data_IF_285732200023
#
_entry.id   IF_285732200023
#
_cell.length_a   1.000
_cell.length_b   1.000
_cell.length_c   1.000
_cell.angle_alpha   90.00
_cell.angle_beta   90.00
_cell.angle_gamma   90.00
#
_symmetry.space_group_name_H-M   'P 1'
#
loop_
_entity.id
_entity.type
_entity.pdbx_description
1 polymer ?
#
# COMPACT_ATOMS: atom_id res chain seq x y z
N UNK A 1 -24.96 18.10 14.22
CA UNK A 1 -23.80 17.46 13.01
C UNK A 1 -23.09 17.49 13.78
N UNK A 2 -21.98 16.08 13.92
CA UNK A 2 -20.91 16.00 14.24
C UNK A 2 -19.82 16.87 13.51
N UNK A 3 -18.66 17.17 13.69
CA UNK A 3 -17.94 18.11 12.91
C UNK A 3 -17.01 17.21 12.15
N UNK A 4 -17.04 17.67 10.64
CA UNK A 4 -15.83 16.33 9.80
C UNK A 4 -14.58 15.79 10.71
N UNK A 5 -13.86 16.56 11.11
CA UNK A 5 -13.10 16.40 12.62
C UNK A 5 -12.85 15.43 13.09
N UNK A 6 -14.13 15.33 13.58
CA UNK A 6 -14.95 13.64 14.46
C UNK A 6 -15.22 12.78 14.04
N UNK A 7 -15.30 12.69 12.16
CA UNK A 7 -15.37 11.55 11.31
C UNK A 7 -14.33 11.02 10.96
N UNK A 8 -12.93 11.98 11.19
CA UNK A 8 -12.10 11.20 10.66
C UNK A 8 -10.94 10.69 11.82
N UNK A 9 -11.19 10.64 13.19
CA UNK A 9 -10.77 10.04 14.34
C UNK A 9 -10.06 11.65 14.80
N UNK A 10 -9.51 12.72 14.09
CA UNK A 10 -9.04 14.12 14.42
C UNK A 10 -7.74 13.64 12.89
N UNK A 11 -8.40 13.32 12.27
CA UNK A 11 -7.16 13.49 11.15
C UNK A 11 -7.69 13.81 9.65
N UNK A 12 -6.69 14.36 9.09
CA UNK A 12 -7.00 15.49 8.00
C UNK A 12 -8.31 15.14 7.08
N UNK A 13 -8.47 13.36 6.85
CA UNK A 13 -8.98 13.22 5.72
C UNK A 13 -8.32 12.57 4.68
N UNK A 14 -9.09 11.97 3.65
CA UNK A 14 -7.99 11.34 2.68
C UNK A 14 -7.14 13.00 1.74
N UNK A 15 -6.26 12.84 0.66
CA UNK A 15 -5.83 13.68 0.27
C UNK A 15 -6.77 13.83 -1.09
N UNK A 16 -6.70 15.25 -1.26
CA UNK A 16 -7.66 15.26 -2.48
C UNK A 16 -7.60 15.36 -4.07
N UNK A 17 -6.15 15.05 -3.98
CA UNK A 17 -5.89 14.38 -4.81
C UNK A 17 -3.73 14.37 -5.34
N UNK A 18 -3.27 14.18 -6.27
CA UNK A 18 -2.05 14.05 -6.29
C UNK A 18 -1.30 15.34 -6.16
N UNK A 19 0.01 15.53 -5.67
CA UNK A 19 0.62 16.79 -6.32
C UNK A 19 0.80 16.71 -7.50
N UNK A 20 1.30 17.97 -8.41
CA UNK A 20 1.94 18.16 -9.40
C UNK A 20 3.15 17.23 -9.92
N UNK A 21 3.88 16.83 -10.68
CA UNK A 21 5.07 16.22 -10.66
C UNK A 21 6.08 17.27 -10.91
N UNK A 22 6.92 16.90 -10.54
CA UNK A 22 8.22 18.03 -10.20
C UNK A 22 9.28 17.63 -11.45
N UNK A 23 9.60 19.10 -11.90
CA UNK A 23 10.77 18.94 -13.38
C UNK A 23 12.09 18.52 -12.64
N UNK A 24 12.74 17.62 -13.31
CA UNK A 24 13.78 17.26 -12.90
C UNK A 24 13.63 15.71 -11.71
N UNK A 25 12.19 15.57 -11.97
CA UNK A 25 11.95 14.50 -10.61
C UNK A 25 11.14 12.97 -10.92
N UNK A 26 11.55 12.21 -10.21
CA UNK A 26 10.29 10.62 -10.67
C UNK A 26 9.47 10.33 -10.42
N UNK A 27 8.76 9.45 -10.79
CA UNK A 27 7.44 9.51 -9.89
C UNK A 27 7.26 7.80 -10.45
N UNK A 28 7.26 7.31 -9.49
CA UNK A 28 6.55 5.41 -9.63
C UNK A 28 4.58 5.52 -8.62
N UNK A 29 3.94 5.06 -9.75
CA UNK A 29 2.99 4.72 -9.28
C UNK A 29 2.76 2.99 -9.32
N UNK A 30 1.77 2.60 -8.61
CA UNK A 30 1.41 1.29 -9.00
C UNK A 30 -0.13 1.51 -8.23
N UNK A 31 -0.89 0.55 -8.77
CA UNK A 31 -2.23 -0.07 -8.42
C UNK A 31 -2.53 -1.39 -8.58
N UNK A 32 -2.96 -2.26 -7.52
CA UNK A 32 -3.49 -3.67 -6.93
C UNK A 32 -4.80 -3.81 -6.89
N UNK A 33 -5.69 -3.80 -7.76
CA UNK A 33 -6.54 -4.06 -7.20
C UNK A 33 -7.01 -6.14 -7.39
N UNK A 34 -7.91 -5.99 -6.25
CA UNK A 34 -8.48 -7.27 -5.31
C UNK A 34 -10.06 -7.25 -6.07
N UNK A 35 -10.48 -8.21 -6.74
CA UNK A 35 -12.35 -8.19 -7.17
C UNK A 35 -12.26 -9.76 -6.50
N UNK A 36 -13.44 -10.45 -6.52
CA UNK A 36 -14.16 -11.75 -6.75
C UNK A 36 -15.20 -11.84 -7.50
N UNK A 37 -15.16 -11.92 -8.42
CA UNK A 37 -16.13 -12.20 -9.61
C UNK A 37 -17.01 -13.59 -9.70
N UNK A 38 -16.74 -14.39 -9.05
CA UNK A 38 -17.44 -15.34 -8.50
C UNK A 38 -18.11 -15.31 -7.31
N UNK A 39 -18.05 -14.11 -6.65
CA UNK A 39 -18.75 -14.03 -5.08
C UNK A 39 -18.11 -13.95 -4.24
N UNK A 40 -18.08 -13.46 -3.34
CA UNK A 40 -17.40 -13.60 -1.39
C UNK A 40 -16.40 -14.57 -1.15
N UNK A 41 -17.09 -16.04 -1.47
CA UNK A 41 -16.03 -16.92 -1.33
C UNK A 41 -15.50 -17.21 -2.57
N UNK A 42 -15.36 -16.84 -3.85
CA UNK A 42 -14.61 -17.58 -4.47
C UNK A 42 -12.93 -17.02 -4.71
N UNK A 43 -12.53 -17.06 -5.69
CA UNK A 43 -11.23 -17.18 -6.10
C UNK A 43 -10.65 -15.40 -6.04
N UNK A 44 -9.88 -15.01 -5.35
CA UNK A 44 -9.11 -13.91 -5.98
C UNK A 44 -8.62 -13.31 -7.56
N UNK A 45 -8.69 -12.59 -8.01
CA UNK A 45 -8.17 -12.07 -9.35
C UNK A 45 -7.90 -10.55 -9.13
N UNK A 46 -6.25 -10.85 -9.08
CA UNK A 46 -5.44 -9.91 -8.50
C UNK A 46 -4.62 -9.13 -9.91
N UNK A 47 -4.88 -7.95 -10.17
CA UNK A 47 -4.97 -6.84 -11.21
C UNK A 47 -3.77 -5.62 -10.54
N UNK A 48 -2.23 -6.18 -10.94
CA UNK A 48 -1.53 -4.98 -10.45
C UNK A 48 -0.82 -3.83 -12.07
N UNK A 49 -1.08 -2.68 -11.74
CA UNK A 49 -0.35 -1.91 -12.80
C UNK A 49 0.51 -0.92 -12.34
N UNK A 50 2.03 -1.02 -12.97
CA UNK A 50 2.79 0.10 -12.10
C UNK A 50 3.57 1.33 -13.15
N UNK A 51 4.05 1.89 -13.19
CA UNK A 51 4.81 2.80 -14.52
C UNK A 51 5.52 4.11 -13.19
N UNK A 52 7.11 3.71 -14.03
CA UNK A 52 7.98 4.86 -13.76
C UNK A 52 8.06 6.00 -14.64
N UNK A 53 7.88 7.20 -14.17
CA UNK A 53 7.97 8.31 -15.44
C UNK A 53 9.24 9.38 -14.80
N UNK A 54 9.88 10.07 -15.41
CA UNK A 54 11.25 11.01 -15.04
C UNK A 54 10.12 12.32 -16.01
N UNK A 55 10.18 13.26 -15.05
CA UNK A 55 9.94 14.74 -15.53
C UNK A 55 11.23 15.52 -15.92
N UNK A 56 11.05 16.04 -17.14
CA UNK A 56 11.92 16.58 -17.79
C UNK A 56 11.88 18.41 -17.41
N UNK A 57 13.12 19.22 -17.53
CA UNK A 57 12.79 20.33 -17.20
C UNK A 57 11.88 20.96 -17.53
N UNK A 58 11.61 20.83 -18.98
CA UNK A 58 10.59 21.27 -19.37
C UNK A 58 8.45 20.95 -19.02
N UNK A 59 8.69 20.02 -18.05
CA UNK A 59 7.64 19.72 -17.30
C UNK A 59 7.05 17.82 -18.18
N UNK A 60 7.97 18.19 -19.58
CA UNK A 60 7.46 16.53 -20.41
C UNK A 60 7.93 15.50 -19.29
N UNK A 61 6.92 14.24 -19.29
CA UNK A 61 6.53 12.91 -19.05
C UNK A 61 7.18 12.23 -20.32
N UNK A 62 8.51 11.51 -19.34
CA UNK A 62 8.86 10.12 -20.27
C UNK A 62 8.95 8.92 -19.47
N UNK A 63 8.46 7.93 -19.74
CA UNK A 63 8.05 6.35 -18.79
C UNK A 63 9.53 5.76 -19.19
N UNK A 64 9.86 5.31 -18.01
CA UNK A 64 11.00 4.58 -17.97
C UNK A 64 10.85 3.60 -17.77
N UNK A 65 10.01 2.78 -16.86
CA UNK A 65 9.43 1.69 -16.43
C UNK A 65 7.61 1.10 -16.42
N UNK A 66 7.62 0.27 -17.35
CA UNK A 66 6.39 -0.22 -17.34
C UNK A 66 6.40 -1.98 -16.17
N UNK A 67 4.87 -1.86 -15.46
CA UNK A 67 4.81 -3.36 -15.13
C UNK A 67 3.43 -3.50 -15.24
N UNK A 68 2.56 -4.77 -15.48
CA UNK A 68 1.58 -5.57 -15.39
C UNK A 68 1.53 -6.88 -14.84
N UNK A 69 0.68 -7.11 -13.70
CA UNK A 69 0.80 -8.36 -12.73
C UNK A 69 -0.39 -8.70 -12.89
N UNK A 70 -1.01 -9.87 -13.11
CA UNK A 70 -2.48 -10.78 -12.78
C UNK A 70 -1.99 -12.32 -12.06
N UNK A 71 -2.88 -12.07 -10.69
CA UNK A 71 -2.58 -13.19 -10.45
C UNK A 71 -4.22 -14.01 -9.78
N UNK A 72 -4.46 -15.05 -9.73
CA UNK A 72 -5.80 -15.86 -8.86
C UNK A 72 -4.78 -16.23 -8.05
N UNK A 73 -5.31 -16.19 -6.66
CA UNK A 73 -5.39 -16.41 -4.98
C UNK A 73 -6.32 -17.37 -4.81
N UNK A 74 -6.45 -18.59 -4.50
CA UNK A 74 -7.63 -19.39 -4.09
C UNK A 74 -7.09 -19.88 -3.03
N UNK A 75 -8.22 -20.10 -1.56
CA UNK A 75 -7.98 -20.14 -0.68
C UNK A 75 -6.30 -19.51 0.29
N UNK A 76 -6.03 -18.43 0.16
CA UNK A 76 -4.75 -17.85 0.30
C UNK A 76 -3.74 -18.21 -0.39
N UNK A 77 -4.20 -19.50 -1.49
CA UNK A 77 -2.54 -19.74 -2.13
C UNK A 77 -2.87 -19.38 -3.28
N UNK A 78 -1.79 -18.65 -4.07
CA UNK A 78 -1.51 -17.95 -5.50
C UNK A 78 -1.59 -19.38 -6.38
N UNK A 79 -2.54 -19.51 -6.94
CA UNK A 79 -3.01 -20.74 -8.13
C UNK A 79 -2.54 -20.09 -9.68
N UNK A 80 -2.42 -18.91 -10.02
CA UNK A 80 -1.71 -18.63 -11.07
C UNK A 80 -1.07 -17.09 -11.14
N UNK A 81 -0.21 -16.94 -11.80
CA UNK A 81 0.74 -15.86 -12.04
C UNK A 81 0.81 -15.64 -13.71
N UNK A 82 0.63 -14.36 -13.53
CA UNK A 82 1.10 -13.68 -15.16
C UNK A 82 1.70 -12.41 -14.49
N UNK A 83 2.80 -12.17 -15.50
CA UNK A 83 3.55 -10.22 -15.48
C UNK A 83 4.02 -9.78 -16.92
N UNK A 84 4.44 -8.98 -16.37
CA UNK A 84 5.21 -7.78 -18.03
C UNK A 84 5.56 -6.80 -16.89
N UNK A 85 7.01 -6.90 -17.23
CA UNK A 85 8.10 -7.48 -18.00
C UNK A 85 7.71 -9.09 -17.99
N UNK A 86 8.29 -10.23 -19.00
CA UNK A 86 7.77 -11.46 -18.57
C UNK A 86 9.21 -12.13 -17.91
N UNK A 87 8.83 -12.90 -16.70
CA UNK A 87 9.79 -13.41 -15.85
C UNK A 87 9.96 -15.05 -15.88
N UNK A 88 10.43 -16.11 -16.42
CA UNK A 88 10.84 -17.07 -16.36
C UNK A 88 10.66 -18.04 -15.43
N UNK A 89 10.71 -16.67 -14.15
CA UNK A 89 10.80 -17.42 -12.20
C UNK A 89 9.47 -16.95 -11.92
N UNK A 90 8.83 -16.31 -12.54
CA UNK A 90 7.20 -16.31 -11.52
C UNK A 90 6.04 -17.18 -11.83
N UNK A 91 6.38 -18.15 -12.96
CA UNK A 91 5.56 -19.19 -12.32
C UNK A 91 5.80 -20.48 -11.04
N UNK A 92 7.16 -19.92 -10.81
CA UNK A 92 7.68 -20.94 -9.20
C UNK A 92 6.57 -19.97 -7.92
N UNK A 93 6.11 -18.67 -8.19
CA UNK A 93 5.22 -18.33 -7.23
C UNK A 93 4.12 -18.91 -7.03
N UNK A 94 3.49 -19.96 -7.68
CA UNK A 94 2.50 -20.62 -7.80
C UNK A 94 2.48 -21.96 -6.91
N UNK A 95 1.73 -22.06 -5.96
CA UNK A 95 1.46 -22.84 -5.08
C UNK A 95 1.63 -21.96 -3.42
N UNK A 96 2.38 -20.75 -3.35
CA UNK A 96 2.87 -20.26 -2.35
C UNK A 96 1.87 -19.71 -1.99
N UNK A 97 1.61 -19.29 -0.35
CA UNK A 97 0.65 -18.67 0.97
C UNK A 97 0.98 -17.03 0.12
N UNK A 98 -0.15 -16.42 -0.32
CA UNK A 98 -0.41 -15.31 -0.47
C UNK A 98 -0.30 -14.07 0.77
N UNK A 99 0.39 -14.35 1.47
CA UNK A 99 0.40 -13.62 2.81
C UNK A 99 1.71 -14.22 3.33
N UNK A 100 1.71 -15.23 4.56
CA UNK A 100 3.08 -15.37 5.25
C UNK A 100 3.84 -16.17 4.03
N UNK A 101 5.22 -15.87 4.54
CA UNK A 101 6.52 -16.15 3.09
C UNK A 101 6.23 -15.72 2.24
N UNK A 102 5.38 -14.80 1.52
CA UNK A 102 5.34 -14.69 0.18
C UNK A 102 6.71 -13.83 -0.06
N UNK A 103 6.97 -12.85 0.89
CA UNK A 103 7.89 -11.56 0.75
C UNK A 103 9.63 -12.70 0.53
N UNK A 104 9.58 -14.11 1.21
CA UNK A 104 10.60 -14.76 1.14
C UNK A 104 10.65 -15.27 0.05
N UNK A 105 9.56 -15.77 -0.41
CA UNK A 105 9.34 -16.27 -1.73
C UNK A 105 9.45 -16.03 -2.94
N UNK A 106 9.72 -14.04 -3.34
CA UNK A 106 9.73 -12.93 -3.85
C UNK A 106 10.94 -12.95 -3.93
N UNK A 107 11.72 -12.95 -2.91
CA UNK A 107 13.60 -12.77 -2.53
C UNK A 107 13.97 -13.38 -3.66
N UNK A 108 13.61 -15.80 -3.41
CA UNK A 108 14.52 -16.47 -3.78
C UNK A 108 13.83 -16.47 -5.42
N UNK A 109 12.74 -16.25 -5.51
CA UNK A 109 12.81 -16.15 -7.08
C UNK A 109 13.12 -15.23 -8.06
N UNK A 110 12.47 -13.98 -7.75
CA UNK A 110 12.75 -12.90 -8.23
C UNK A 110 13.84 -11.67 -7.93
N UNK A 111 15.07 -12.22 -7.32
CA UNK A 111 15.62 -11.95 -6.57
C UNK A 111 16.43 -10.36 -7.50
N UNK A 112 16.50 -10.44 -8.56
CA UNK A 112 17.09 -9.57 -9.13
C UNK A 112 15.94 -8.46 -9.72
N UNK A 113 14.70 -8.57 -9.76
CA UNK A 113 13.72 -7.70 -9.35
C UNK A 113 13.55 -6.93 -8.16
N UNK A 114 14.26 -7.55 -6.94
CA UNK A 114 13.97 -7.19 -5.44
C UNK A 114 15.20 -6.46 -5.42
N UNK A 115 16.34 -6.55 -5.87
CA UNK A 115 17.89 -5.83 -5.56
C UNK A 115 17.83 -4.36 -6.52
N UNK A 116 16.86 -4.28 -7.81
CA UNK A 116 16.95 -3.42 -8.59
C UNK A 116 15.41 -2.59 -8.35
N UNK A 117 15.04 -2.80 -7.62
CA UNK A 117 13.33 -2.38 -7.32
C UNK A 117 12.90 -2.30 -8.41
N UNK A 118 12.15 -3.12 -8.86
CA UNK A 118 11.78 -2.59 -10.12
C UNK A 118 10.01 -2.40 -9.93
N UNK A 119 9.70 -2.28 -11.08
CA UNK A 119 8.53 -1.71 -10.94
C UNK A 119 7.56 -2.88 -10.51
N UNK A 120 7.93 -3.73 -11.09
CA UNK A 120 6.76 -4.97 -10.79
C UNK A 120 7.22 -6.00 -9.51
N UNK A 121 8.54 -5.67 -9.28
CA UNK A 121 8.64 -6.58 -7.70
C UNK A 121 7.82 -5.11 -6.60
N UNK A 122 7.82 -4.06 -6.73
CA UNK A 122 6.66 -3.51 -5.78
C UNK A 122 5.04 -3.92 -5.92
N UNK A 123 4.59 -4.24 -7.10
CA UNK A 123 3.22 -4.81 -7.49
C UNK A 123 3.29 -6.21 -6.58
N UNK A 124 4.24 -6.88 -6.70
CA UNK A 124 4.28 -8.17 -6.12
C UNK A 124 4.47 -8.33 -4.08
N UNK A 125 5.14 -7.42 -4.39
CA UNK A 125 5.53 -7.02 -2.64
C UNK A 125 4.44 -6.26 -1.96
N UNK A 126 3.21 -5.47 -2.41
CA UNK A 126 2.39 -5.20 -1.99
C UNK A 126 0.66 -6.59 -1.92
N UNK A 127 1.20 -7.24 -2.32
CA UNK A 127 0.37 -8.23 -2.26
C UNK A 127 -0.21 -9.11 -0.68
N UNK A 128 0.23 -9.10 -0.56
CA UNK A 128 0.43 -9.65 1.31
C UNK A 128 -0.72 -8.13 2.17
N UNK A 129 -0.41 -6.85 1.96
CA UNK A 129 -1.31 -6.04 2.65
C UNK A 129 -2.46 -5.83 1.61
N UNK A 130 -2.58 -5.99 0.39
CA UNK A 130 -3.84 -5.81 -0.61
C UNK A 130 -4.72 -7.31 -0.15
N UNK A 131 -4.00 -8.88 0.09
CA UNK A 131 -5.13 -9.97 0.74
C UNK A 131 -5.84 -9.59 2.62
N UNK A 132 -4.99 -8.65 3.16
CA UNK A 132 -5.62 -8.28 4.30
C UNK A 132 -6.74 -7.36 4.39
N UNK A 133 -6.61 -6.35 3.34
CA UNK A 133 -7.70 -5.34 3.43
C UNK A 133 -9.04 -6.10 2.39
N UNK A 134 -8.27 -6.73 1.30
CA UNK A 134 -8.98 -7.91 1.37
C UNK A 134 -10.21 -9.28 1.78
N UNK A 135 -9.73 -8.87 2.96
CA UNK A 135 -10.31 -9.42 3.55
C UNK A 135 -11.55 -9.01 5.05
N UNK A 136 -11.65 -7.36 4.84
CA UNK A 136 -12.49 -6.60 5.09
C UNK A 136 -13.33 -6.60 3.87
N UNK A 137 -13.54 -6.43 2.63
CA UNK A 137 -14.41 -6.11 1.39
C UNK A 137 -15.14 -7.48 1.65
N UNK A 138 -14.16 -8.84 1.55
CA UNK A 138 -15.28 -10.19 1.65
C UNK A 138 -16.24 -10.00 2.56
N UNK A 139 -15.86 -9.84 4.03
CA UNK A 139 -17.28 -9.72 4.94
C UNK A 139 -18.08 -8.70 4.81
N UNK A 140 -17.60 -7.45 4.18
CA UNK A 140 -18.93 -6.49 4.05
C UNK A 140 -19.62 -7.20 2.89
N UNK A 141 -19.08 -7.94 1.86
CA UNK A 141 -19.76 -8.84 0.79
C UNK A 141 -20.94 -9.65 1.46
N UNK A 142 -20.75 -10.39 2.62
CA UNK A 142 -21.11 -11.50 2.71
C UNK A 142 -22.58 -10.80 3.79
N UNK A 143 -22.15 -9.62 4.42
CA UNK A 143 -22.81 -9.06 5.32
C UNK A 143 -23.91 -8.46 4.37
N UNK A 144 -23.93 -7.88 2.85
CA UNK A 144 -24.76 -7.58 2.25
C UNK A 144 -25.73 -8.21 1.93
N UNK A 145 -24.94 -9.42 1.56
CA UNK A 145 -25.80 -10.52 0.91
C UNK A 145 -26.62 -11.67 1.83
N UNK A 146 -26.76 -10.59 3.05
CA UNK A 146 -27.15 -11.38 4.28
C UNK A 146 -26.87 -12.74 4.66
N UNK A 147 -25.50 -13.24 4.62
CA UNK A 147 -24.63 -14.58 4.58
C UNK A 147 -24.15 -14.53 6.46
N UNK A 148 -23.54 -15.42 6.69
CA UNK A 148 -22.76 -15.92 7.72
C UNK A 148 -21.37 -14.96 7.61
N UNK A 149 -21.48 -13.89 8.48
CA UNK A 149 -20.03 -13.41 8.27
C UNK A 149 -18.67 -13.76 9.26
N UNK A 150 -17.65 -14.36 8.60
CA UNK A 150 -16.79 -15.06 9.22
C UNK A 150 -15.84 -13.82 10.78
N UNK A 151 -15.83 -14.35 11.54
CA UNK A 151 -15.25 -14.07 12.63
C UNK A 151 -13.59 -13.14 12.20
N UNK A 152 -13.26 -11.94 12.77
CA UNK A 152 -12.25 -11.79 11.97
C UNK A 152 -11.15 -12.59 13.10
N UNK A 153 -9.96 -13.17 12.31
CA UNK A 153 -9.19 -13.82 13.63
C UNK A 153 -8.57 -13.15 14.34
N UNK A 154 -8.57 -13.49 15.65
CA UNK A 154 -7.80 -12.25 16.83
C UNK A 154 -5.91 -12.67 16.59
N UNK A 155 -6.04 -11.06 16.10
CA UNK A 155 -4.45 -10.96 15.95
C UNK A 155 -3.87 -9.71 16.44
N UNK A 156 -3.73 -10.04 17.89
CA UNK A 156 -3.77 -8.64 18.84
C UNK A 156 -2.48 -8.89 18.78
N UNK A 157 -1.78 -7.78 19.29
CA UNK A 157 -0.47 -7.06 19.05
C UNK A 157 0.17 -6.81 18.01
N UNK A 158 -0.28 -7.15 16.49
CA UNK A 158 0.55 -7.22 15.21
C UNK A 158 0.63 -6.12 14.94
N UNK A 159 -0.19 -4.62 15.06
CA UNK A 159 0.06 -3.16 14.83
C UNK A 159 -0.55 -2.73 16.34
N UNK A 160 -0.34 -0.90 16.10
CA UNK A 160 -0.73 -0.09 17.30
C UNK A 160 -2.55 -0.24 16.97
N UNK A 161 -3.19 -0.09 15.82
CA UNK A 161 -4.26 -0.34 15.86
C UNK A 161 -4.96 -1.70 16.82
N UNK A 162 -4.54 -2.88 16.47
CA UNK A 162 -4.49 -3.83 17.10
C UNK A 162 -4.16 -4.32 18.48
N UNK A 163 -3.58 -3.36 19.23
CA UNK A 163 -2.78 -3.98 20.36
C UNK A 163 -3.74 -4.39 21.28
N UNK A 164 -3.44 -5.37 22.28
CA UNK A 164 -4.01 -6.01 23.39
C UNK A 164 -5.65 -4.89 23.88
N UNK A 165 -4.66 -3.45 24.53
CA UNK A 165 -5.32 -2.23 25.13
C UNK A 165 -6.34 -1.46 24.39
N UNK A 166 -6.05 -1.62 23.07
CA UNK A 166 -6.96 -0.93 21.91
C UNK A 166 -8.05 -0.72 22.19
N UNK A 167 -8.95 0.00 21.91
CA UNK A 167 -10.82 0.10 21.44
C UNK A 167 -11.33 -1.00 20.85
N UNK A 168 -10.54 -1.50 19.69
CA UNK A 168 -10.66 -2.06 18.64
C UNK A 168 -10.75 -3.92 19.35
N UNK A 169 -9.76 -4.24 20.24
CA UNK A 169 -9.36 -5.19 20.47
C UNK A 169 -10.46 -5.59 22.06
N UNK A 170 -10.83 -4.48 22.83
CA UNK A 170 -12.08 -4.55 23.82
C UNK A 170 -13.08 -5.00 23.58
N UNK A 171 -13.61 -3.92 22.25
CA UNK A 171 -14.91 -3.61 21.83
C UNK A 171 -15.32 -5.77 21.00
N UNK A 172 -13.99 -5.76 20.40
CA UNK A 172 -14.10 -7.40 19.61
C UNK A 172 -14.41 -8.49 20.79
N UNK A 173 -13.82 -8.58 22.35
CA UNK A 173 -13.89 -9.07 23.33
C UNK A 173 -15.27 -9.16 23.97
N UNK A 174 -15.85 -7.80 23.72
CA UNK A 174 -17.16 -7.42 24.58
C UNK A 174 -18.20 -8.16 23.57
N UNK A 175 -17.85 -7.94 22.49
CA UNK A 175 -19.56 -8.22 21.49
C UNK A 175 -18.96 -8.88 20.11
N UNK A 176 -17.63 -9.32 20.31
CA UNK A 176 -17.47 -10.84 19.17
C UNK A 176 -16.90 -9.74 17.49
N UNK A 177 -17.60 -8.51 17.41
CA UNK A 177 -16.91 -7.74 16.57
C UNK A 177 -15.79 -6.35 16.39
N UNK A 178 -15.05 -6.01 16.05
CA UNK A 178 -14.29 -4.98 16.03
C UNK A 178 -15.80 -3.41 15.42
N UNK A 179 -15.39 -2.19 16.37
CA UNK A 179 -16.02 -1.42 15.66
C UNK A 179 -15.98 -0.95 14.21
N UNK A 180 -16.91 -0.37 13.81
CA UNK A 180 -16.82 -0.14 12.17
C UNK A 180 -15.81 0.99 11.74
N UNK A 181 -15.22 1.07 10.87
CA UNK A 181 -14.01 2.08 10.41
C UNK A 181 -14.75 3.13 9.96
N UNK A 182 -14.26 4.37 10.47
CA UNK A 182 -14.50 5.43 9.66
C UNK A 182 -13.80 5.39 8.07
N UNK A 183 -14.91 5.70 6.97
CA UNK A 183 -14.34 5.07 6.00
C UNK A 183 -15.06 6.19 4.89
N UNK A 184 -14.30 7.42 4.89
CA UNK A 184 -14.85 8.51 3.72
C UNK A 184 -14.55 8.70 1.86
N UNK A 185 -15.32 9.22 1.85
CA UNK A 185 -15.13 8.59 0.18
C UNK A 185 -14.40 9.06 -0.21
N UNK A 186 -13.79 8.15 -1.03
CA UNK A 186 -12.23 8.75 -1.96
C UNK A 186 -12.21 9.54 -3.01
N UNK A 187 -11.74 10.53 -2.70
CA UNK A 187 -11.37 11.57 -3.76
C UNK A 187 -10.25 11.07 -4.99
N UNK A 188 -10.73 11.91 -6.57
CA UNK A 188 -10.00 10.99 -7.14
C UNK A 188 -8.10 11.29 -7.32
N UNK A 189 -7.35 10.72 -7.45
CA UNK A 189 -6.19 10.96 -7.29
C UNK A 189 -5.05 10.90 -8.48
N UNK A 190 -5.84 10.93 -9.32
CA UNK A 190 -5.51 11.26 -10.82
C UNK A 190 -5.95 12.95 -10.88
N UNK A 191 -5.00 14.11 -11.30
CA UNK A 191 -5.04 15.17 -11.59
C UNK A 191 -6.00 15.48 -12.87
N UNK A 192 -6.95 16.05 -13.21
CA UNK A 192 -7.49 16.46 -14.42
C UNK A 192 -5.91 17.33 -15.49
N UNK A 193 -5.62 18.14 -14.98
CA UNK A 193 -4.07 19.20 -15.85
C UNK A 193 -3.06 18.07 -15.89
N UNK A 194 -3.27 16.82 -14.85
CA UNK A 194 -1.49 16.11 -15.35
C UNK A 194 -2.14 14.57 -15.18
N UNK A 195 -2.52 14.25 -16.48
CA UNK A 195 -2.68 12.87 -16.98
C UNK A 195 -1.79 11.73 -17.14
N UNK A 196 0.18 12.52 -16.98
CA UNK A 196 0.95 11.56 -17.02
C UNK A 196 1.07 11.78 -15.33
N UNK A 197 0.33 11.91 -14.31
CA UNK A 197 0.82 11.54 -13.04
C UNK A 197 0.31 10.40 -12.43
N UNK A 198 -0.59 9.36 -13.55
CA UNK A 198 -1.28 8.26 -13.06
C UNK A 198 -0.59 7.78 -14.20
N UNK A 199 -0.78 6.21 -14.13
CA UNK A 199 -0.90 4.95 -15.14
C UNK A 199 -2.83 4.88 -15.11
N UNK A 200 -3.36 4.26 -16.51
CA UNK A 200 -4.44 4.33 -16.26
C UNK A 200 -5.29 3.56 -15.00
N UNK A 201 -5.98 3.73 -14.03
CA UNK A 201 -7.07 2.98 -13.18
C UNK A 201 -8.30 2.60 -13.58
N UNK A 202 -8.18 1.37 -13.16
CA UNK A 202 -9.32 0.87 -13.54
C UNK A 202 -10.48 0.79 -12.75
N UNK A 203 -11.96 1.12 -13.15
CA UNK A 203 -12.72 0.93 -12.59
C UNK A 203 -13.05 -0.51 -11.46
N UNK A 204 -13.35 -0.20 -10.53
CA UNK A 204 -13.43 -1.40 -9.45
C UNK A 204 -14.78 -1.67 -9.46
N UNK A 205 -15.28 -2.94 -9.36
CA UNK A 205 -16.75 -3.42 -9.22
C UNK A 205 -16.78 -2.96 -7.81
N UNK A 206 -18.38 -3.32 -6.88
CA UNK A 206 -19.00 -3.37 -5.79
C UNK A 206 -17.92 -4.41 -5.00
N UNK A 207 -17.63 -3.97 -3.52
CA UNK A 207 -16.77 -5.22 -3.04
C UNK A 207 -15.32 -5.18 -3.56
N UNK A 208 -14.70 -4.82 -4.69
CA UNK A 208 -14.00 -4.74 -5.02
C UNK A 208 -12.33 -3.94 -4.26
N UNK A 209 -11.41 -3.94 -4.37
CA UNK A 209 -10.37 -3.29 -3.28
C UNK A 209 -9.48 -2.90 -4.36
N UNK A 210 -9.07 -2.03 -3.90
CA UNK A 210 -7.78 -1.33 -4.64
C UNK A 210 -6.79 -0.62 -3.69
N UNK A 211 -5.26 -1.58 -3.84
CA UNK A 211 -4.23 -0.77 -3.19
C UNK A 211 -3.48 0.88 -4.31
N UNK A 212 -3.22 1.59 -3.79
CA UNK A 212 -2.43 3.36 -4.80
C UNK A 212 -1.31 3.53 -3.84
N UNK A 213 -0.41 3.23 -5.03
CA UNK A 213 0.56 4.00 -4.43
C UNK A 213 1.25 5.00 -5.23
N UNK A 214 1.63 6.11 -4.89
CA UNK A 214 2.54 6.90 -5.22
C UNK A 214 4.21 7.05 -5.00
N UNK A 215 4.93 7.47 -5.21
CA UNK A 215 6.50 7.34 -4.61
C UNK A 215 7.18 9.02 -5.50
N UNK A 216 7.10 9.85 -5.37
CA UNK A 216 8.04 10.95 -5.69
C UNK A 216 9.33 11.15 -5.31
N UNK A 217 10.19 11.09 -6.21
CA UNK A 217 11.25 12.06 -5.48
C UNK A 217 12.39 12.94 -6.62
N UNK A 218 13.24 13.28 -5.95
CA UNK A 218 13.74 14.53 -7.03
C UNK A 218 15.35 14.89 -6.36
N UNK A 219 16.34 14.82 -6.74
CA UNK A 219 17.85 15.73 -6.38
C UNK A 219 17.66 17.03 -5.96
N UNK A 220 17.94 17.47 -4.34
CA UNK A 220 17.93 18.88 -3.97
C UNK A 220 18.95 18.90 -3.68
N UNK A 221 20.46 19.24 -4.62
CA UNK A 221 21.77 19.70 -4.04
C UNK A 221 22.45 18.26 -3.55
N UNK A 222 22.95 17.85 -2.72
CA UNK A 222 23.42 16.89 -2.15
C UNK A 222 22.06 15.94 -1.07
N UNK A 223 20.84 16.18 -1.56
CA UNK A 223 19.87 15.39 -0.51
C UNK A 223 18.95 14.95 -1.78
N UNK A 224 18.16 13.59 -1.30
CA UNK A 224 16.85 13.45 -2.35
C UNK A 224 15.91 13.36 -1.26
N UNK A 225 14.59 14.25 -2.19
CA UNK A 225 13.55 14.57 -1.02
C UNK A 225 12.80 13.56 -2.13
N UNK A 226 11.45 12.81 -0.98
CA UNK A 226 10.87 12.01 -1.49
C UNK A 226 9.74 12.08 -0.79
N UNK A 227 8.33 12.09 -1.55
CA UNK A 227 7.14 11.89 -0.94
C UNK A 227 6.45 10.97 -1.81
N UNK A 228 6.24 9.95 -0.19
CA UNK A 228 5.13 8.89 -0.52
C UNK A 228 4.02 8.89 -0.21
N UNK A 229 2.95 8.15 -0.65
CA UNK A 229 1.67 7.81 -0.44
C UNK A 229 1.46 6.33 -0.66
N UNK A 230 0.53 5.30 0.29
CA UNK A 230 -0.33 4.66 -0.25
C UNK A 230 -2.10 5.16 0.37
N UNK A 231 -2.68 4.36 -0.30
CA UNK A 231 -3.98 4.52 -0.23
C UNK A 231 -4.54 3.10 -0.73
N UNK A 232 -5.30 2.61 0.51
CA UNK A 232 -6.31 1.13 0.23
C UNK A 232 -7.39 1.83 0.42
N UNK A 233 -8.33 1.50 -0.79
CA UNK A 233 -9.84 1.75 -0.82
C UNK A 233 -10.65 0.43 -1.59
N UNK A 234 -12.23 0.72 -1.53
CA UNK A 234 -13.01 -0.37 -1.75
C UNK A 234 -14.22 0.10 -1.94
N UNK A 235 -15.07 -0.38 -2.85
CA UNK A 235 -16.06 0.10 -3.38
C UNK A 235 -17.38 -0.35 -2.54
N UNK A 236 -18.33 0.18 -1.75
CA UNK A 236 -19.25 -0.21 -1.15
C UNK A 236 -20.54 -0.67 -1.92
N UNK A 237 -21.54 -1.12 -0.97
CA UNK A 237 -22.57 -1.62 -1.76
C UNK A 237 -23.75 -0.60 -2.60
N UNK A 238 -23.61 0.73 -1.93
CA UNK A 238 -23.85 1.83 -2.58
C UNK A 238 -22.55 2.41 -4.43
N UNK A 239 -22.12 1.52 -4.08
CA UNK A 239 -21.19 1.55 -5.66
C UNK A 239 -20.23 3.24 -5.46
N UNK A 240 -20.17 3.31 -4.11
CA UNK A 240 -19.07 4.52 -3.72
C UNK A 240 -17.75 4.22 -3.45
N UNK A 241 -16.57 4.78 -3.97
CA UNK A 241 -15.84 4.08 -3.72
C UNK A 241 -15.09 5.07 -2.42
N UNK A 242 -14.41 4.01 -0.94
CA UNK A 242 -14.72 4.41 -0.01
C UNK A 242 -12.87 4.08 0.33
N UNK A 243 -12.02 5.54 1.35
CA UNK A 243 -11.02 5.19 1.74
C UNK A 243 -10.68 4.02 3.21
N UNK A 244 -10.68 3.22 3.15
CA UNK A 244 -9.90 1.99 4.30
C UNK A 244 -9.05 2.53 5.42
N UNK A 245 -7.78 2.98 4.53
CA UNK A 245 -6.03 3.39 5.43
C UNK A 245 -5.82 4.30 3.93
N UNK A 246 -4.91 5.42 4.54
CA UNK A 246 -4.13 6.51 3.84
C UNK A 246 -3.32 6.93 4.60
N UNK A 247 -1.58 6.45 4.28
CA UNK A 247 -0.51 7.43 5.06
C UNK A 247 0.01 8.45 3.60
N UNK A 248 0.69 9.25 4.43
CA UNK A 248 1.98 9.65 3.39
C UNK A 248 3.46 9.76 4.66
N UNK A 249 4.44 9.89 3.72
CA UNK A 249 5.51 10.04 4.05
C UNK A 249 6.28 10.98 3.05
N UNK A 250 7.48 11.52 3.61
CA UNK A 250 7.83 12.62 3.35
C UNK A 250 9.32 12.50 4.26
N UNK A 251 10.19 12.11 3.65
CA UNK A 251 11.83 11.26 4.15
C UNK A 251 12.70 12.20 3.11
N UNK A 252 13.56 12.75 3.38
CA UNK A 252 15.14 13.36 3.32
C UNK A 252 15.95 11.98 3.15
N UNK A 253 16.73 11.60 1.91
CA UNK A 253 17.86 10.60 2.04
C UNK A 253 18.98 11.61 1.57
N UNK A 254 20.24 11.37 1.90
CA UNK A 254 21.51 11.89 1.53
C UNK A 254 21.49 11.18 0.25
N UNK A 255 22.26 11.84 -0.86
CA UNK A 255 22.14 11.25 -2.55
C UNK A 255 23.65 10.49 -2.83
N UNK A 256 24.18 10.54 -1.97
CA UNK A 256 26.19 9.99 -2.11
C UNK A 256 25.14 8.40 -1.34
N UNK A 257 25.00 8.55 -0.04
CA UNK A 257 25.50 6.86 0.45
C UNK A 257 23.73 6.69 0.62
N UNK A 258 23.00 7.16 0.00
CA UNK A 258 21.41 7.16 0.08
C UNK A 258 20.95 6.64 1.95
N UNK A 259 21.33 7.47 2.83
CA UNK A 259 21.43 7.29 4.53
C UNK A 259 20.16 8.40 4.45
N UNK A 260 18.87 7.44 5.22
CA UNK A 260 17.94 8.28 5.55
C UNK A 260 18.17 9.66 6.94
N UNK A 261 18.20 10.59 6.42
CA UNK A 261 18.61 12.02 7.44
C UNK A 261 16.87 12.51 8.19
N UNK A 262 15.81 12.35 7.96
CA UNK A 262 14.62 12.82 8.16
C UNK A 262 13.31 11.72 7.21
N UNK A 263 12.66 10.97 8.33
CA UNK A 263 11.20 11.10 7.78
C UNK A 263 10.21 11.26 8.46
N UNK A 264 9.32 12.09 8.09
CA UNK A 264 7.97 12.46 8.65
C UNK A 264 6.70 11.63 8.37
N UNK A 265 5.80 11.02 8.93
CA UNK A 265 4.94 10.69 8.77
C UNK A 265 3.36 11.25 8.74
N UNK A 266 2.68 11.04 7.75
CA UNK A 266 1.47 12.00 7.70
C UNK A 266 0.22 10.91 7.67
N UNK A 267 0.22 10.54 8.52
CA UNK A 267 -1.41 9.87 8.70
C UNK A 267 -2.78 10.48 8.08
N UNK A 268 -3.73 10.00 7.51
CA UNK A 268 -4.73 10.48 6.58
C UNK A 268 -5.96 10.19 7.02
N UNK A 269 -6.04 8.78 6.93
CA UNK A 269 -7.87 7.81 7.00
C UNK A 269 -7.12 6.63 7.41
N UNK A 270 -7.31 6.49 8.68
CA UNK A 270 -7.01 5.15 9.77
C UNK A 270 -8.38 4.82 10.20
N UNK A 271 -8.31 2.84 10.46
CA UNK A 271 -9.30 2.44 10.87
C UNK A 271 -9.20 2.25 12.61
N UNK A 272 -8.64 2.99 13.06
CA UNK A 272 -8.45 2.82 14.71
C UNK A 272 -7.58 3.86 15.36
N UNK A 273 -8.43 4.07 16.32
CA UNK A 273 -8.05 5.68 17.04
C UNK A 273 -6.28 5.59 17.79
N UNK A 274 -5.90 3.89 17.29
CA UNK A 274 -4.54 3.87 17.92
C UNK A 274 -3.69 4.13 16.63
N UNK A 275 -4.07 3.54 15.59
CA UNK A 275 -3.72 3.71 14.41
C UNK A 275 -1.95 4.68 14.14
N UNK A 276 -3.04 6.03 14.99
CA UNK A 276 -1.46 6.99 14.74
C UNK A 276 -0.20 7.13 15.09
N UNK A 277 -0.42 6.39 16.55
CA UNK A 277 0.90 5.86 17.62
C UNK A 277 1.95 5.84 17.05
N UNK A 278 1.52 4.75 15.49
CA UNK A 278 2.33 3.69 15.03
C UNK A 278 3.35 4.78 13.77
N UNK A 279 3.33 6.35 14.12
CA UNK A 279 4.09 7.10 13.17
C UNK A 279 5.45 7.34 13.91
N UNK A 280 5.49 7.14 15.15
CA UNK A 280 6.84 7.59 16.42
C UNK A 280 7.74 6.27 15.37
N UNK A 281 7.25 4.73 14.63
CA UNK A 281 8.36 4.55 14.18
C UNK A 281 9.02 4.48 13.38
N UNK A 282 8.89 5.40 12.80
CA UNK A 282 9.66 6.10 11.47
C UNK A 282 10.54 6.81 11.67
N UNK A 283 10.48 7.34 13.43
CA UNK A 283 12.01 7.49 13.85
C UNK A 283 13.23 6.19 13.77
N UNK A 284 12.89 5.34 13.88
CA UNK A 284 13.88 4.29 13.84
C UNK A 284 15.03 3.65 12.53
N UNK A 285 13.76 4.64 11.24
CA UNK A 285 15.07 4.28 10.29
C UNK A 285 15.42 5.86 9.85
N UNK A 286 16.23 6.88 10.78
CA UNK A 286 16.72 7.80 10.64
C UNK A 286 18.06 7.30 10.71
N UNK A 287 19.48 7.69 10.03
CA UNK A 287 20.69 7.06 9.72
C UNK A 287 20.77 5.60 9.21
N UNK A 288 19.90 4.68 8.72
CA UNK A 288 19.65 3.75 8.31
C UNK A 288 20.12 4.01 6.64
N UNK A 289 20.92 3.10 5.79
CA UNK A 289 21.31 2.86 4.54
C UNK A 289 19.71 2.98 3.94
N UNK A 290 19.32 3.32 2.59
CA UNK A 290 17.95 2.86 2.05
C UNK A 290 18.04 1.78 1.46
N UNK A 291 19.36 1.19 1.17
CA UNK A 291 18.93 -0.49 1.19
C UNK A 291 18.48 -1.16 1.76
N UNK A 292 18.92 -1.14 3.03
CA UNK A 292 19.01 -2.15 4.04
C UNK A 292 16.93 -1.57 4.62
N UNK A 293 16.67 -0.60 4.13
CA UNK A 293 15.32 -0.54 4.47
C UNK A 293 14.34 -1.30 4.48
N UNK A 294 14.18 -2.49 3.56
CA UNK A 294 13.60 -3.31 3.02
C UNK A 294 13.93 -4.60 4.33
N UNK A 295 14.78 -5.16 4.33
CA UNK A 295 15.11 -6.12 5.57
C UNK A 295 14.94 -5.56 7.14
N UNK A 296 15.29 -4.10 7.22
CA UNK A 296 15.50 -3.15 8.86
C UNK A 296 14.43 -3.51 9.28
N UNK A 297 13.20 -2.69 8.40
CA UNK A 297 11.34 -3.20 8.56
C UNK A 297 10.66 -4.09 8.93
N UNK A 298 11.14 -5.36 7.88
CA UNK A 298 10.94 -6.31 8.59
C UNK A 298 11.48 -7.11 9.61
N UNK A 299 12.47 -6.85 9.90
CA UNK A 299 13.22 -7.15 11.28
C UNK A 299 12.65 -6.77 12.66
N UNK A 300 12.69 -5.74 12.71
CA UNK A 300 12.44 -4.81 13.73
C UNK A 300 11.09 -4.33 13.74
N UNK A 301 10.77 -3.90 12.89
CA UNK A 301 9.18 -2.82 13.04
C UNK A 301 8.12 -3.65 13.10
N UNK A 302 7.68 -4.23 14.12
CA UNK A 302 6.42 -5.26 14.13
C UNK A 302 5.80 -4.76 15.99
N UNK A 303 4.62 -5.44 15.49
CA UNK A 303 3.82 -5.18 17.14
C UNK A 303 3.21 -3.85 17.73
N UNK A 304 2.46 -3.64 18.88
CA UNK A 304 1.78 -2.67 19.19
C UNK A 304 2.65 -0.92 19.10
N UNK A 305 3.75 -1.11 18.98
CA UNK A 305 4.40 0.43 18.72
C UNK A 305 4.64 0.76 17.18
N UNK A 306 3.95 0.00 16.30
CA UNK A 306 3.85 -0.16 14.72
C UNK A 306 2.50 -0.32 13.56
N UNK A 307 3.24 0.09 12.24
CA UNK A 307 1.58 -0.29 11.77
C UNK A 307 1.98 -0.76 10.29
N UNK A 308 1.38 -2.33 10.27
CA UNK A 308 1.88 -2.86 8.59
C UNK A 308 1.74 -2.29 7.65
N UNK A 309 1.14 -1.35 7.16
CA UNK A 309 0.85 -0.58 6.08
C UNK A 309 1.81 0.48 5.83
N UNK A 310 2.06 0.95 6.99
CA UNK A 310 3.02 2.37 7.18
C UNK A 310 4.21 1.53 6.89
N UNK A 311 4.82 0.38 7.58
CA UNK A 311 5.99 -0.53 7.56
C UNK A 311 5.95 -0.71 5.71
N UNK A 312 4.80 -1.22 4.70
CA UNK A 312 4.93 -1.56 3.40
C UNK A 312 5.55 -0.22 2.72
N UNK A 313 5.02 1.15 3.63
CA UNK A 313 5.24 2.36 2.64
C UNK A 313 6.70 2.65 2.72
N UNK A 314 7.04 2.22 4.07
CA UNK A 314 8.64 2.28 4.97
C UNK A 314 9.37 1.33 3.88
N UNK A 315 9.07 0.41 3.75
CA UNK A 315 9.78 -0.29 2.47
C UNK A 315 10.31 0.00 1.62
N UNK A 316 9.03 0.45 0.35
CA UNK A 316 8.96 1.19 -0.75
C UNK A 316 10.18 2.38 -0.79
N UNK A 317 10.55 2.70 0.11
CA UNK A 317 11.11 4.06 -0.13
C UNK A 317 13.20 3.38 -0.07
N UNK A 318 13.19 2.08 0.12
CA UNK A 318 14.45 1.61 -0.66
C UNK A 318 14.53 1.36 -1.56
N UNK A 319 13.18 1.67 -3.12
CA UNK A 319 13.67 1.63 -4.26
C UNK A 319 13.54 3.13 -4.85
N UNK A 320 13.93 4.45 -4.23
CA UNK A 320 14.16 5.52 -4.25
C UNK A 320 15.72 5.27 -5.22
N UNK A 321 16.80 5.17 -4.20
CA UNK A 321 18.27 5.31 -5.55
C UNK A 321 17.98 4.79 -6.68
N UNK A 322 17.22 3.31 -7.22
CA UNK A 322 17.08 2.82 -7.73
C UNK A 322 16.11 3.45 -9.01
N UNK A 323 15.24 4.32 -8.34
CA UNK A 323 14.42 4.75 -9.43
C UNK A 323 15.08 6.36 -9.96
N UNK A 324 15.66 6.80 -9.33
CA UNK A 324 16.46 7.69 -9.65
C UNK A 324 17.62 7.63 -10.83
N UNK A 325 18.33 6.86 -10.47
CA UNK A 325 19.47 6.43 -11.48
C UNK A 325 18.82 5.71 -13.00
N UNK A 326 17.83 5.34 -13.27
CA UNK A 326 17.14 5.08 -14.80
C UNK A 326 17.01 6.30 -15.04
#
# INVERSE_FOLDING_TARGET
>A
MVSETQAHNGLPGPLPGSPARRAGGVRRTTSLDLTRPNGPDGPIEVNGRARDVRTDEAGAARVLDKALLSLTVTDGIVSRVRCFPERAAAPRLVGRQALVGWRTGLWRELHDDVESGSALHLLLDDLPGGMVVGGFTRRRALAAAGEPVPQPGRRLDVCAGWAVDSRAARIMAEVGTPPPPVTPEAPDLVRADDRAGWHTLAPLPTFGMSRRRRIDAHLAGAQIEVDAMFRDSFVDAEGVQRVLHEYGVHATLEANEGRVLEVRPAPRVLPHLECPVAGASTQRLIGMPCADLRDLVSSTLFGPSTCTHLNDLMRSIADVPALLSR
#
